data_IF_157667591289
#
_entry.id   IF_157667591289
#
_cell.length_a   1.000
_cell.length_b   1.000
_cell.length_c   1.000
_cell.angle_alpha   90.00
_cell.angle_beta   90.00
_cell.angle_gamma   90.00
#
_symmetry.space_group_name_H-M   'P 1'
#
loop_
_entity.id
_entity.type
_entity.pdbx_description
1 polymer ?
#
# COMPACT_ATOMS: atom_id res chain seq x y z
N UNK A 1 -15.63 17.38 -33.83
CA UNK A 1 -14.36 17.08 -33.10
C UNK A 1 -14.26 16.32 -31.70
N UNK A 2 -14.28 15.21 -31.67
CA UNK A 2 -15.04 14.57 -30.83
C UNK A 2 -14.08 14.74 -29.26
N UNK A 3 -14.51 15.19 -28.60
CA UNK A 3 -13.20 15.35 -27.22
C UNK A 3 -13.14 14.03 -26.68
N UNK A 4 -11.94 13.39 -27.11
CA UNK A 4 -11.01 12.20 -25.93
C UNK A 4 -11.46 12.48 -24.29
N UNK A 5 -12.60 11.64 -23.64
CA UNK A 5 -12.57 11.98 -22.42
C UNK A 5 -11.17 11.43 -22.00
N UNK A 6 -10.46 12.75 -21.44
CA UNK A 6 -9.30 12.22 -20.17
C UNK A 6 -9.56 11.35 -19.47
N UNK A 7 -9.01 9.86 -19.59
CA UNK A 7 -9.60 8.95 -19.36
C UNK A 7 -8.58 8.23 -17.74
N UNK A 8 -9.03 9.07 -17.18
CA UNK A 8 -8.30 9.30 -15.49
C UNK A 8 -8.74 7.66 -14.98
N UNK A 9 -8.17 7.09 -14.00
CA UNK A 9 -8.05 5.93 -13.47
C UNK A 9 -8.26 6.45 -12.01
N UNK A 10 -9.32 5.80 -10.83
CA UNK A 10 -9.59 5.55 -9.63
C UNK A 10 -8.46 5.08 -8.96
N UNK A 11 -7.49 6.09 -7.84
CA UNK A 11 -6.80 5.75 -7.22
C UNK A 11 -7.68 6.36 -5.67
N UNK A 12 -6.94 6.18 -4.62
CA UNK A 12 -6.92 6.52 -3.27
C UNK A 12 -6.67 8.03 -3.31
N UNK A 13 -7.27 8.96 -2.59
CA UNK A 13 -7.21 10.64 -2.79
C UNK A 13 -6.51 10.52 -1.66
N UNK A 14 -6.57 10.07 -0.27
CA UNK A 14 -6.01 10.25 0.71
C UNK A 14 -5.29 9.06 1.27
N UNK A 15 -4.20 9.40 2.55
CA UNK A 15 -3.86 8.25 3.26
C UNK A 15 -5.04 7.45 4.50
N UNK A 16 -5.46 6.12 4.28
CA UNK A 16 -6.42 5.43 5.01
C UNK A 16 -6.18 4.32 5.96
N UNK A 17 -6.58 4.58 7.18
CA UNK A 17 -6.34 3.02 8.11
C UNK A 17 -7.27 2.32 8.15
N UNK A 18 -7.22 1.10 8.22
CA UNK A 18 -8.08 0.14 8.68
C UNK A 18 -7.40 -0.96 9.47
N UNK A 19 -8.51 -1.52 10.80
CA UNK A 19 -7.82 -2.39 11.48
C UNK A 19 -9.20 -3.29 11.73
N UNK A 20 -8.97 -4.62 10.61
CA UNK A 20 -10.08 -5.48 10.97
C UNK A 20 -9.81 -6.44 12.55
N UNK A 21 -10.95 -6.81 13.07
CA UNK A 21 -11.15 -7.80 14.26
C UNK A 21 -9.36 -8.48 14.04
N UNK A 22 -9.16 -8.81 15.60
CA UNK A 22 -7.92 -9.71 15.39
C UNK A 22 -8.77 -10.88 15.20
N UNK A 23 -7.82 -11.47 14.62
CA UNK A 23 -7.81 -12.75 13.98
C UNK A 23 -6.38 -13.81 14.72
N UNK A 24 -7.42 -15.17 15.23
CA UNK A 24 -6.37 -15.73 16.29
C UNK A 24 -5.24 -15.25 17.27
N UNK A 25 -5.73 -14.27 17.61
CA UNK A 25 -4.62 -13.54 18.60
C UNK A 25 -3.72 -12.17 17.36
N UNK A 26 -3.99 -12.52 16.28
CA UNK A 26 -2.98 -11.68 15.58
C UNK A 26 -3.87 -10.67 15.25
N UNK A 27 -3.01 -9.26 14.93
CA UNK A 27 -3.43 -8.05 14.68
C UNK A 27 -2.58 -7.72 13.02
N UNK A 28 -3.96 -7.33 13.17
CA UNK A 28 -3.83 -6.53 11.31
C UNK A 28 -3.24 -5.24 11.10
N UNK A 29 -3.31 -4.36 10.60
CA UNK A 29 -3.53 -2.75 11.13
C UNK A 29 -2.68 -2.50 8.76
N UNK A 30 -3.47 -2.19 8.12
CA UNK A 30 -3.90 -1.66 6.73
C UNK A 30 -3.82 -0.84 6.27
N UNK A 31 -2.61 0.05 5.92
CA UNK A 31 -2.55 1.25 5.76
C UNK A 31 -2.62 1.94 4.12
N UNK A 32 -3.10 2.50 3.38
CA UNK A 32 -3.31 2.68 2.01
C UNK A 32 -3.01 4.32 2.22
N UNK A 33 -2.09 4.56 1.35
CA UNK A 33 -1.41 5.79 1.19
C UNK A 33 -1.50 6.31 -0.27
N UNK A 34 -1.92 7.34 -1.12
CA UNK A 34 -1.95 7.62 -2.68
C UNK A 34 -0.18 8.20 -2.45
N UNK A 35 0.33 7.27 -3.48
CA UNK A 35 1.69 7.45 -4.17
C UNK A 35 1.76 8.27 -5.83
N UNK A 36 2.66 9.05 -6.00
CA UNK A 36 2.97 9.28 -6.65
C UNK A 36 4.17 8.46 -7.61
N UNK A 37 5.10 8.36 -6.97
CA UNK A 37 6.42 7.65 -7.95
C UNK A 37 6.52 6.39 -6.75
N UNK A 38 7.67 5.72 -7.31
CA UNK A 38 8.21 4.72 -6.65
C UNK A 38 9.41 5.06 -5.49
N UNK A 39 9.67 6.27 -5.56
CA UNK A 39 10.81 6.51 -4.63
C UNK A 39 10.11 6.69 -3.22
N UNK A 40 8.88 7.50 -3.29
CA UNK A 40 7.86 7.45 -2.20
C UNK A 40 7.63 6.55 -0.86
N UNK A 41 7.78 5.05 -1.89
CA UNK A 41 7.52 4.35 -1.17
C UNK A 41 8.44 3.67 0.20
N UNK A 42 9.76 3.95 0.24
CA UNK A 42 10.76 3.75 0.88
C UNK A 42 10.28 4.52 2.54
N UNK A 43 10.45 5.82 1.90
CA UNK A 43 9.96 7.10 3.32
C UNK A 43 8.49 6.59 3.57
N UNK A 44 7.88 6.46 2.63
CA UNK A 44 6.63 5.56 3.66
C UNK A 44 6.72 4.30 4.35
N UNK A 45 7.87 3.31 3.95
CA UNK A 45 7.57 1.96 4.86
C UNK A 45 8.35 2.58 5.86
N UNK A 46 9.47 3.41 6.13
CA UNK A 46 10.14 3.76 7.42
C UNK A 46 9.30 4.44 8.39
N UNK A 47 8.94 5.16 7.73
CA UNK A 47 7.34 5.84 8.55
C UNK A 47 6.82 5.39 9.27
N UNK A 48 5.97 4.10 8.72
CA UNK A 48 5.27 2.85 9.24
C UNK A 48 5.46 2.10 10.21
N UNK A 49 7.14 1.70 10.17
CA UNK A 49 7.98 0.62 10.66
C UNK A 49 8.55 1.15 12.04
N UNK A 50 8.33 3.02 12.19
CA UNK A 50 9.15 3.49 12.97
C UNK A 50 7.16 3.97 13.46
N UNK A 51 6.11 3.64 13.39
CA UNK A 51 5.17 3.67 13.96
C UNK A 51 4.67 2.58 14.49
N UNK A 52 5.19 1.23 14.08
CA UNK A 52 5.02 -0.15 14.43
C UNK A 52 5.55 -0.99 14.29
N UNK A 53 6.72 -0.44 15.06
CA UNK A 53 8.05 -1.31 15.62
C UNK A 53 8.19 -2.78 16.32
N UNK A 54 6.87 -3.14 16.70
CA UNK A 54 6.43 -4.28 17.39
C UNK A 54 5.83 -5.52 16.18
N UNK A 55 5.70 -4.64 14.89
CA UNK A 55 4.91 -5.57 14.15
C UNK A 55 5.88 -7.18 13.50
N UNK A 56 5.28 -8.22 13.44
CA UNK A 56 5.91 -9.21 13.29
C UNK A 56 6.61 -9.36 11.96
N UNK A 57 5.59 -8.35 11.07
CA UNK A 57 5.69 -8.48 9.52
C UNK A 57 5.36 -6.61 8.89
N UNK A 58 6.21 -6.41 8.10
CA UNK A 58 5.56 -4.84 7.57
C UNK A 58 5.56 -5.26 5.76
N UNK A 59 3.99 -6.41 5.76
CA UNK A 59 4.19 -6.64 4.08
C UNK A 59 3.53 -5.87 3.11
N UNK A 60 3.88 -5.42 2.43
CA UNK A 60 3.32 -4.17 1.53
C UNK A 60 3.19 -4.59 -0.28
N UNK A 61 2.31 -3.76 -0.77
CA UNK A 61 2.23 -3.44 -2.04
C UNK A 61 1.46 -2.55 -2.96
N UNK A 62 2.61 -2.17 -3.60
CA UNK A 62 2.21 -0.70 -4.89
C UNK A 62 1.65 -1.27 -5.98
N UNK A 63 1.06 -0.26 -6.63
CA UNK A 63 0.70 -0.34 -8.34
C UNK A 63 0.75 1.59 -8.89
N UNK A 64 1.36 1.58 -9.92
CA UNK A 64 1.76 3.11 -10.19
C UNK A 64 0.96 2.81 -11.65
N UNK A 65 0.34 3.75 -12.53
CA UNK A 65 0.01 4.07 -13.45
C UNK A 65 -1.17 3.32 -13.94
N UNK A 66 -2.13 3.46 -14.97
CA UNK A 66 -3.02 3.15 -15.12
C UNK A 66 -3.12 1.66 -15.28
N UNK A 67 -2.25 0.85 -15.68
CA UNK A 67 -2.54 -0.48 -16.16
C UNK A 67 -1.54 -0.79 -14.68
N UNK A 68 -1.08 -0.66 -14.01
CA UNK A 68 0.03 -0.81 -13.26
C UNK A 68 1.31 -1.45 -14.11
N UNK A 69 1.33 -0.57 -14.43
CA UNK A 69 3.32 -0.14 -15.27
C UNK A 69 4.21 -0.61 -14.40
N UNK A 70 3.93 -0.17 -13.54
CA UNK A 70 4.87 -0.81 -12.34
C UNK A 70 4.32 -1.23 -11.03
N UNK A 71 4.85 -1.91 -10.88
CA UNK A 71 3.86 -2.45 -9.37
C UNK A 71 4.88 -3.51 -8.70
N UNK A 72 5.16 -3.75 -7.49
CA UNK A 72 5.77 -4.39 -6.36
C UNK A 72 5.16 -4.61 -5.07
N UNK A 73 5.39 -5.65 -4.70
CA UNK A 73 5.04 -6.94 -3.56
C UNK A 73 6.11 -7.10 -3.04
N UNK A 74 5.79 -7.07 -1.41
CA UNK A 74 6.54 -8.38 -0.45
C UNK A 74 6.15 -8.67 0.67
N UNK A 75 5.89 -9.30 1.04
CA UNK A 75 5.54 -10.40 2.12
C UNK A 75 5.88 -10.31 3.62
N UNK A 76 7.46 -9.44 3.37
CA UNK A 76 8.26 -9.70 4.63
C UNK A 76 8.64 -10.47 5.12
N UNK A 77 8.71 -11.91 4.41
CA UNK A 77 8.79 -12.46 5.32
C UNK A 77 7.94 -14.07 5.53
N UNK A 78 6.66 -13.15 5.50
CA UNK A 78 5.62 -14.01 6.15
C UNK A 78 5.51 -15.51 5.70
N UNK A 79 5.14 -16.64 6.38
CA UNK A 79 5.64 -18.02 5.79
C UNK A 79 4.95 -18.41 4.73
N UNK A 80 5.07 -18.81 4.10
CA UNK A 80 4.16 -19.19 2.67
C UNK A 80 3.22 -20.14 3.27
N UNK A 81 2.25 -19.99 2.55
CA UNK A 81 0.79 -21.06 3.24
C UNK A 81 1.29 -22.44 2.22
#
# INVERSE_FOLDING_TARGET
MSRVPMSGYRSITRRVRAEPEKTKGSRHIATLVPIGSAEEVEDLLDELRGEFPIANHHAYAWRLGRRGERSYYSDDGEPSG
#
